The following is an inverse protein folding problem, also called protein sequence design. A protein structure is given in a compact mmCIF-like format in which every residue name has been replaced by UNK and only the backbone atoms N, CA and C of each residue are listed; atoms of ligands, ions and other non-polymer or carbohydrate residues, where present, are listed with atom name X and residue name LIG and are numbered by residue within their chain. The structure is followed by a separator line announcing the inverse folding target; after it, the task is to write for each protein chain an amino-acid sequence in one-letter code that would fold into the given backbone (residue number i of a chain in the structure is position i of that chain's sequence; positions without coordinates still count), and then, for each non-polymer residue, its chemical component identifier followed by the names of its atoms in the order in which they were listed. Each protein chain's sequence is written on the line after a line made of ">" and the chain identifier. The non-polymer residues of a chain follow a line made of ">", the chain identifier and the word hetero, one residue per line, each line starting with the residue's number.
data_IF_769150840694
#
_entry.id   IF_769150840694
#
_cell.length_a   1.000
_cell.length_b   1.000
_cell.length_c   1.000
_cell.angle_alpha   90.00
_cell.angle_beta   90.00
_cell.angle_gamma   90.00
#
_symmetry.space_group_name_H-M   'P 1'
#
loop_
_entity.id
_entity.type
_entity.pdbx_description
1 polymer ?
#
# COMPACT_ATOMS: atom_id res chain seq x y z
N UNK A 1 4.21 27.09 -29.18
CA UNK A 1 3.23 25.96 -30.39
C UNK A 1 3.47 26.16 -31.57
N UNK A 2 3.89 25.01 -32.30
CA UNK A 2 4.35 24.67 -33.59
C UNK A 2 5.72 24.55 -33.50
N UNK A 3 6.66 24.25 -34.34
CA UNK A 3 6.42 23.12 -36.22
C UNK A 3 7.77 22.38 -35.69
N UNK A 4 7.51 20.63 -35.71
CA UNK A 4 8.23 19.63 -36.11
C UNK A 4 9.10 19.93 -37.43
N UNK A 5 10.55 19.62 -37.10
CA UNK A 5 11.71 20.12 -38.33
C UNK A 5 12.90 18.95 -38.15
N UNK A 6 12.40 18.34 -39.47
CA UNK A 6 12.46 17.18 -39.70
C UNK A 6 14.62 17.32 -39.80
N UNK A 7 14.69 16.27 -39.59
CA UNK A 7 15.96 15.68 -40.59
C UNK A 7 16.71 14.36 -40.36
N UNK A 8 16.13 13.42 -41.43
CA UNK A 8 16.94 11.98 -40.93
C UNK A 8 18.76 12.36 -41.33
N UNK A 9 19.72 11.81 -40.41
CA UNK A 9 20.98 11.49 -41.04
C UNK A 9 21.14 9.93 -40.62
N UNK A 10 21.02 8.65 -41.41
CA UNK A 10 22.47 8.48 -42.36
C UNK A 10 23.39 7.29 -41.10
N UNK A 11 22.49 6.39 -41.29
CA UNK A 11 23.27 4.88 -41.25
C UNK A 11 25.00 5.08 -41.64
N UNK A 12 25.41 5.35 -40.47
CA UNK A 12 27.25 4.39 -40.73
C UNK A 12 27.04 3.29 -39.72
N UNK A 13 27.53 2.28 -39.79
CA UNK A 13 27.21 1.31 -39.08
C UNK A 13 28.92 1.15 -38.42
N UNK A 14 28.89 1.39 -37.32
CA UNK A 14 29.65 0.88 -36.12
C UNK A 14 29.60 0.00 -35.22
N UNK A 15 29.61 -1.01 -35.23
CA UNK A 15 28.98 -2.78 -34.88
C UNK A 15 29.68 -2.58 -33.26
N UNK A 16 29.25 -1.53 -32.47
CA UNK A 16 29.41 -1.79 -30.91
C UNK A 16 28.28 -2.46 -30.42
N UNK A 17 28.42 -3.71 -30.41
CA UNK A 17 27.41 -4.54 -29.36
C UNK A 17 27.97 -4.32 -28.01
N UNK A 18 26.84 -3.60 -27.49
CA UNK A 18 26.57 -3.25 -26.22
C UNK A 18 25.67 -4.48 -25.46
N UNK A 19 26.30 -5.21 -24.89
CA UNK A 19 25.35 -6.02 -24.22
C UNK A 19 24.93 -5.83 -22.79
N UNK A 20 23.75 -5.19 -23.17
CA UNK A 20 22.94 -5.05 -22.41
C UNK A 20 22.52 -6.02 -21.24
N UNK A 21 23.14 -6.69 -20.55
CA UNK A 21 23.50 -7.57 -19.38
C UNK A 21 21.81 -7.17 -18.61
N UNK A 22 20.46 -7.08 -18.81
CA UNK A 22 19.50 -6.71 -18.52
C UNK A 22 19.56 -8.14 -17.27
N UNK A 23 20.06 -7.28 -16.05
CA UNK A 23 20.08 -7.91 -15.02
C UNK A 23 18.70 -8.04 -13.97
N UNK A 24 18.45 -9.65 -14.27
CA UNK A 24 16.85 -9.59 -13.37
C UNK A 24 17.07 -9.70 -12.27
N UNK A 25 16.82 -8.06 -11.77
CA UNK A 25 16.65 -8.04 -10.37
C UNK A 25 15.75 -9.49 -9.72
N UNK A 26 16.09 -10.40 -9.27
CA UNK A 26 15.13 -11.23 -9.21
C UNK A 26 14.68 -10.49 -7.69
N UNK A 27 13.55 -10.17 -7.72
CA UNK A 27 12.65 -9.80 -5.97
C UNK A 27 12.52 -10.99 -5.47
N UNK A 28 13.28 -11.67 -4.27
CA UNK A 28 13.28 -12.76 -3.54
C UNK A 28 11.56 -12.93 -2.87
N UNK A 29 10.31 -13.00 -3.28
CA UNK A 29 9.54 -12.77 -2.92
C UNK A 29 9.14 -14.37 -2.17
N UNK A 30 9.14 -13.87 -0.78
CA UNK A 30 9.77 -15.20 0.10
C UNK A 30 7.90 -15.66 0.00
N UNK A 31 7.92 -17.01 -0.36
CA UNK A 31 6.79 -17.95 -0.65
C UNK A 31 6.03 -17.55 0.45
N UNK A 32 4.31 -17.58 0.60
CA UNK A 32 3.03 -18.18 1.73
C UNK A 32 3.51 -19.49 1.63
N UNK A 33 3.36 -19.81 2.52
CA UNK A 33 3.40 -21.25 2.91
C UNK A 33 1.65 -21.18 3.29
N UNK A 34 1.30 -22.83 3.08
CA UNK A 34 -0.16 -23.25 3.20
C UNK A 34 -0.62 -22.96 4.88
N UNK A 35 0.23 -22.96 5.51
CA UNK A 35 0.12 -22.85 7.04
C UNK A 35 0.09 -21.37 7.42
N UNK A 36 0.58 -20.69 7.01
CA UNK A 36 0.89 -19.10 6.89
C UNK A 36 -0.13 -18.55 6.03
N UNK A 37 -0.66 -18.80 5.25
CA UNK A 37 -1.48 -18.68 4.42
C UNK A 37 -3.34 -18.58 5.57
N UNK A 38 -3.32 -19.93 6.14
CA UNK A 38 -4.19 -20.21 6.59
C UNK A 38 -4.60 -19.44 8.19
N UNK A 39 -3.24 -19.29 8.51
CA UNK A 39 -3.43 -18.48 9.81
C UNK A 39 -3.49 -17.26 9.58
N UNK A 40 -2.80 -16.68 8.89
CA UNK A 40 -3.12 -15.31 8.24
C UNK A 40 -4.94 -14.59 7.92
N UNK A 41 -5.34 -15.46 7.14
CA UNK A 41 -6.85 -15.62 6.81
C UNK A 41 -7.56 -15.44 8.09
N UNK A 42 -7.50 -16.59 9.06
CA UNK A 42 -8.07 -15.94 9.78
C UNK A 42 -7.68 -15.02 10.74
N UNK A 43 -7.16 -14.54 10.92
CA UNK A 43 -6.84 -13.25 11.86
C UNK A 43 -6.85 -11.69 10.97
N UNK A 44 -6.86 -11.76 9.43
CA UNK A 44 -7.03 -10.85 8.85
C UNK A 44 -8.02 -9.79 9.00
N UNK A 45 -9.19 -10.21 9.23
CA UNK A 45 -10.37 -9.63 8.80
C UNK A 45 -11.14 -9.36 10.60
N UNK A 46 -10.29 -9.87 11.61
CA UNK A 46 -10.33 -9.92 12.69
C UNK A 46 -9.64 -9.22 13.61
N UNK A 47 -8.47 -9.27 13.43
CA UNK A 47 -7.31 -7.90 14.25
C UNK A 47 -8.02 -6.35 14.49
N UNK A 48 -8.28 -5.79 15.92
CA UNK A 48 -9.22 -4.69 16.06
C UNK A 48 -8.31 -3.41 16.74
N UNK A 49 -7.37 -2.89 16.38
CA UNK A 49 -6.34 -2.13 17.25
C UNK A 49 -5.07 -1.97 16.49
N UNK A 50 -4.09 -1.17 16.13
CA UNK A 50 -3.11 -0.56 15.19
C UNK A 50 -1.98 -1.70 15.68
N UNK A 51 -1.83 -1.61 17.08
CA UNK A 51 -1.05 -2.87 17.34
C UNK A 51 -0.94 -4.67 16.83
N UNK A 52 -2.13 -4.87 16.99
CA UNK A 52 -2.22 -6.13 16.28
C UNK A 52 -2.29 -6.30 14.86
N UNK A 53 -2.42 -5.63 14.27
CA UNK A 53 -2.33 -5.07 12.83
C UNK A 53 -0.83 -5.04 12.35
N UNK A 54 0.26 -4.44 13.34
CA UNK A 54 1.36 -4.03 13.12
C UNK A 54 1.84 -5.53 13.26
N UNK A 55 1.47 -6.40 14.64
CA UNK A 55 1.92 -7.72 14.95
C UNK A 55 1.70 -8.78 13.87
N UNK A 56 0.94 -8.49 13.32
CA UNK A 56 0.47 -9.44 11.91
C UNK A 56 1.07 -9.46 10.93
N UNK A 57 1.00 -7.92 10.35
CA UNK A 57 1.58 -7.00 9.16
C UNK A 57 3.65 -8.21 9.27
N UNK A 58 3.79 -7.72 10.90
CA UNK A 58 5.40 -8.57 10.80
C UNK A 58 5.45 -10.06 10.89
N UNK A 59 4.29 -10.55 10.98
CA UNK A 59 4.21 -11.84 10.54
C UNK A 59 3.77 -12.46 9.51
N UNK A 60 3.35 -11.73 8.54
CA UNK A 60 2.34 -12.43 7.35
C UNK A 60 2.22 -11.46 5.95
N UNK A 61 3.33 -10.18 6.44
CA UNK A 61 3.15 -9.49 4.58
C UNK A 61 3.73 -10.05 3.65
N UNK A 62 4.45 -11.12 3.73
CA UNK A 62 4.56 -12.12 2.62
C UNK A 62 3.60 -12.85 2.23
N UNK A 63 2.59 -12.78 2.81
CA UNK A 63 1.16 -13.79 2.65
C UNK A 63 -0.23 -12.66 1.90
N UNK A 64 0.53 -11.51 1.70
CA UNK A 64 -0.75 -10.48 1.71
C UNK A 64 -1.66 -10.45 0.33
N UNK A 65 -2.12 -11.71 -0.11
CA UNK A 65 -2.72 -11.42 -1.38
C UNK A 65 -3.92 -11.71 -1.20
N UNK A 66 -4.98 -12.13 -1.82
CA UNK A 66 -6.15 -12.69 -2.09
C UNK A 66 -7.43 -12.58 -0.72
N UNK A 67 -7.91 -13.55 -0.15
CA UNK A 67 -8.31 -13.23 0.95
C UNK A 67 -7.89 -12.73 2.25
N UNK A 68 -6.32 -12.82 2.01
CA UNK A 68 -6.02 -12.61 2.98
C UNK A 68 -5.83 -10.89 3.16
N UNK A 69 -5.29 -10.40 1.85
CA UNK A 69 -5.28 -9.04 1.35
C UNK A 69 -7.19 -8.45 1.77
N UNK A 70 -7.94 -8.93 1.35
CA UNK A 70 -9.11 -8.17 1.42
C UNK A 70 -9.08 -8.08 2.93
N UNK A 71 -8.93 -9.39 3.74
CA UNK A 71 -9.11 -9.70 5.15
C UNK A 71 -8.73 -7.97 5.90
N UNK A 72 -7.23 -7.93 5.08
CA UNK A 72 -6.86 -6.85 5.87
C UNK A 72 -7.10 -5.11 5.39
N UNK A 73 -7.56 -5.13 4.36
CA UNK A 73 -8.27 -3.82 3.89
C UNK A 73 -9.76 -3.80 4.60
N UNK A 74 -10.66 -4.71 4.93
CA UNK A 74 -11.27 -4.07 6.23
C UNK A 74 -10.73 -4.07 7.53
N UNK A 75 -10.13 -4.67 7.56
CA UNK A 75 -9.53 -4.47 9.27
C UNK A 75 -8.80 -2.97 9.30
N UNK A 76 -8.20 -2.24 7.95
CA UNK A 76 -7.65 -1.29 8.24
C UNK A 76 -8.29 -0.17 8.10
N UNK A 77 -9.36 -0.54 6.46
CA UNK A 77 -10.43 0.49 6.44
C UNK A 77 -11.49 1.18 7.88
N UNK A 78 -11.68 0.04 8.72
CA UNK A 78 -12.48 -0.33 9.52
C UNK A 78 -12.30 0.69 10.53
N UNK A 79 -10.61 0.38 10.89
CA UNK A 79 -10.14 1.15 11.78
C UNK A 79 -9.84 2.30 11.74
N UNK A 80 -9.24 3.20 10.64
CA UNK A 80 -9.72 4.23 9.76
C UNK A 80 -10.95 5.17 9.90
N UNK A 81 -11.90 4.46 9.38
CA UNK A 81 -13.42 4.91 9.40
C UNK A 81 -13.89 5.11 11.09
N UNK A 82 -13.69 4.21 11.93
CA UNK A 82 -14.52 4.16 13.21
C UNK A 82 -13.37 3.98 14.55
N UNK A 83 -12.28 3.96 14.52
CA UNK A 83 -11.52 4.01 15.50
C UNK A 83 -10.56 4.98 15.39
N UNK A 84 -10.99 6.68 14.91
CA UNK A 84 -10.03 7.55 14.71
C UNK A 84 -9.52 8.00 15.65
N UNK A 85 -9.61 8.00 16.72
CA UNK A 85 -8.87 8.60 17.86
C UNK A 85 -7.61 7.87 18.40
N UNK A 86 -7.73 6.31 18.41
CA UNK A 86 -6.13 5.89 18.01
C UNK A 86 -5.24 6.00 16.79
N UNK A 87 -5.52 7.14 15.95
CA UNK A 87 -4.64 7.32 14.72
C UNK A 87 -2.98 7.89 14.90
N UNK A 88 -2.85 8.32 16.29
CA UNK A 88 -1.76 8.59 16.37
C UNK A 88 -0.98 7.58 17.30
N UNK A 89 -1.33 6.01 17.14
CA UNK A 89 -0.53 5.19 17.16
C UNK A 89 0.04 4.63 16.03
N UNK A 90 -1.29 4.93 15.48
CA UNK A 90 -0.97 4.49 13.36
C UNK A 90 0.27 5.06 13.68
N UNK A 91 0.45 6.32 13.97
CA UNK A 91 1.16 7.31 12.97
C UNK A 91 3.04 7.24 13.81
N UNK A 92 2.71 6.62 15.15
CA UNK A 92 3.95 6.22 15.92
C UNK A 92 4.72 4.77 15.28
N UNK A 93 3.75 3.81 14.67
CA UNK A 93 4.09 2.33 13.97
C UNK A 93 4.32 3.19 12.78
N UNK A 94 4.15 3.54 11.65
CA UNK A 94 4.33 3.50 10.56
C UNK A 94 5.83 4.82 10.87
N UNK A 95 5.88 5.51 11.43
CA UNK A 95 7.48 6.16 11.88
C UNK A 95 8.52 5.46 11.47
N UNK A 96 8.38 4.07 12.71
CA UNK A 96 8.88 3.26 12.71
C UNK A 96 9.16 1.86 11.82
N UNK A 97 8.38 1.94 10.89
CA UNK A 97 8.25 0.78 9.84
C UNK A 97 7.45 1.69 8.20
N UNK A 98 8.71 2.35 8.14
CA UNK A 98 7.79 2.61 6.27
C UNK A 98 7.13 1.78 5.98
N UNK A 99 7.73 0.85 5.64
CA UNK A 99 7.43 -0.79 5.37
C UNK A 99 5.56 -1.22 5.23
N UNK A 100 5.13 -1.12 6.61
CA UNK A 100 4.27 -1.04 7.65
C UNK A 100 3.53 0.60 6.95
N UNK A 101 3.86 1.57 6.59
CA UNK A 101 3.13 2.88 5.98
C UNK A 101 2.59 2.38 5.07
N UNK A 102 3.42 1.65 3.83
CA UNK A 102 3.04 1.07 2.67
C UNK A 102 2.05 0.15 2.61
N UNK A 103 2.24 -0.65 3.43
CA UNK A 103 1.24 -1.73 3.20
C UNK A 103 -0.74 -1.20 4.14
N UNK A 104 -0.39 -0.49 4.95
CA UNK A 104 -1.41 0.35 5.18
C UNK A 104 -2.06 0.98 4.42
N UNK A 105 -1.66 1.52 3.71
CA UNK A 105 -1.86 3.10 2.16
C UNK A 105 -2.31 1.51 1.46
N UNK A 106 -1.48 0.56 0.96
CA UNK A 106 -1.92 -0.50 0.13
C UNK A 106 -3.15 -1.06 0.25
N UNK A 107 -3.61 -1.08 1.44
CA UNK A 107 -5.00 -1.75 1.83
C UNK A 107 -6.28 -0.46 1.80
N UNK A 108 -5.88 0.38 1.24
CA UNK A 108 -6.69 1.60 0.69
C UNK A 108 -7.18 1.24 -0.53
N UNK A 109 -8.00 0.35 -0.97
CA UNK A 109 -8.21 -0.28 -2.17
C UNK A 109 -9.64 -0.16 -2.42
N UNK A 110 -10.00 -0.69 -3.59
CA UNK A 110 -11.62 -0.70 -4.31
C UNK A 110 -12.89 -2.11 -3.02
N UNK A 111 -11.85 -2.96 -2.44
CA UNK A 111 -12.74 -3.63 -1.67
C UNK A 111 -12.84 -2.98 0.00
N UNK A 112 -13.19 -1.86 -0.05
CA UNK A 112 -13.47 -0.98 1.04
C UNK A 112 -14.85 -0.76 0.84
N UNK A 113 -15.57 -0.91 2.06
CA UNK A 113 -16.89 -0.69 1.95
C UNK A 113 -17.12 0.60 1.81
N UNK A 114 -18.16 0.84 0.89
CA UNK A 114 -18.08 2.50 0.73
C UNK A 114 -18.83 3.29 1.62
N UNK A 115 -19.56 2.99 2.37
CA UNK A 115 -19.64 3.23 4.23
C UNK A 115 -18.71 3.77 4.77
N UNK A 116 -17.33 2.76 5.07
CA UNK A 116 -16.30 3.05 5.43
C UNK A 116 -15.10 4.39 4.85
N UNK A 117 -14.89 3.91 3.61
CA UNK A 117 -14.45 4.86 2.51
C UNK A 117 -14.91 6.38 2.42
N UNK A 118 -15.94 6.54 3.14
CA UNK A 118 -16.95 7.78 3.35
C UNK A 118 -16.40 8.61 4.55
N UNK A 119 -16.78 7.94 5.56
CA UNK A 119 -15.92 7.71 7.18
C UNK A 119 -14.54 8.15 6.89
N UNK A 120 -13.52 7.52 6.52
CA UNK A 120 -11.87 7.56 6.36
C UNK A 120 -11.85 9.25 5.54
N UNK A 121 -12.45 9.46 4.45
CA UNK A 121 -12.11 11.04 4.10
C UNK A 121 -12.78 12.00 5.00
N UNK A 122 -13.89 11.92 5.77
CA UNK A 122 -14.24 12.95 6.44
C UNK A 122 -13.47 12.89 7.94
N UNK A 123 -12.62 11.92 7.98
CA UNK A 123 -11.82 11.53 9.71
C UNK A 123 -10.67 12.01 8.78
N UNK A 124 -10.07 12.23 7.73
CA UNK A 124 -9.23 12.42 7.09
C UNK A 124 -8.60 14.46 6.91
N UNK A 125 -10.10 14.92 7.25
CA UNK A 125 -10.39 16.38 7.35
C UNK A 125 -9.91 16.55 9.01
N UNK A 126 -9.99 16.01 9.15
CA UNK A 126 -9.39 16.41 11.17
C UNK A 126 -7.80 16.09 11.40
N UNK A 127 -6.76 15.78 10.25
CA UNK A 127 -5.85 15.00 10.33
C UNK A 127 -4.91 15.72 11.51
N UNK A 128 -4.40 15.25 12.92
CA UNK A 128 -3.29 15.57 13.95
C UNK A 128 -1.86 16.05 12.85
N UNK A 129 -1.78 16.82 13.37
CA UNK A 129 -0.06 17.58 12.98
C UNK A 129 0.69 16.84 12.71
N UNK A 130 0.96 15.84 13.90
CA UNK A 130 1.79 14.45 14.00
C UNK A 130 1.63 13.96 12.45
N UNK A 131 0.66 13.12 12.22
CA UNK A 131 0.15 12.44 10.98
C UNK A 131 0.27 13.20 9.41
N UNK A 132 0.75 14.12 9.48
CA UNK A 132 0.22 14.96 8.27
C UNK A 132 0.66 14.26 7.34
N UNK A 133 1.90 13.67 7.25
CA UNK A 133 1.91 12.70 5.87
C UNK A 133 1.55 11.87 5.63
N UNK A 134 1.25 10.73 6.79
CA UNK A 134 0.46 9.66 6.36
C UNK A 134 -1.21 10.01 5.89
N UNK A 135 -1.86 11.01 6.25
CA UNK A 135 -2.87 11.71 6.20
C UNK A 135 -2.94 12.14 4.75
N UNK A 136 -1.86 12.67 4.25
CA UNK A 136 -1.45 13.01 2.72
C UNK A 136 -1.65 11.51 2.23
N UNK A 137 -0.92 11.11 2.30
CA UNK A 137 -0.71 9.24 1.84
C UNK A 137 -2.44 8.58 1.47
N UNK A 138 -2.76 9.17 2.47
CA UNK A 138 -4.32 8.36 2.82
C UNK A 138 -5.47 8.72 1.79
N UNK A 139 -5.18 9.89 1.92
CA UNK A 139 -6.21 10.97 1.19
C UNK A 139 -6.04 10.66 -0.65
N UNK A 140 -4.65 10.59 -1.08
CA UNK A 140 -4.67 10.13 -2.29
C UNK A 140 -5.25 8.88 -2.68
N UNK A 141 -5.02 7.79 -1.57
CA UNK A 141 -5.35 6.25 -1.80
C UNK A 141 -6.65 6.43 -1.85
N UNK A 142 -7.56 7.45 -0.88
CA UNK A 142 -9.52 7.18 -1.12
C UNK A 142 -9.85 8.06 -2.45
N UNK A 143 -9.08 9.42 -2.70
CA UNK A 143 -9.57 9.87 -3.68
C UNK A 143 -8.82 9.21 -5.28
N UNK A 144 -8.25 8.16 -5.12
CA UNK A 144 -8.00 7.24 -6.35
C UNK A 144 -8.89 6.22 -6.88
N UNK A 145 -9.77 5.81 -5.75
CA UNK A 145 -10.97 4.71 -5.31
C UNK A 145 -12.17 5.10 -6.20
N UNK A 146 -12.48 6.10 -6.82
CA UNK A 146 -13.38 7.53 -7.14
C UNK A 146 -13.24 7.49 -8.85
N UNK A 147 -12.04 7.15 -8.99
CA UNK A 147 -11.47 7.17 -10.89
C UNK A 147 -11.92 5.92 -11.39
#
# INVERSE_FOLDING_TARGET
>A
MRIFCSRTKRWEWVAATVALTFGNAHVDVRPCSIQEAFAAEQEASSVRHWEAVYQSYERFFHCDDGAIREGYSYSVGSLLANQWEEFDELVLLTRGSPRFEDFVVSHIDETLPQNDARKIQENLSRCPKSGKKLCSRLKRAITSLRE
#
